data_IF_613406215304
#
_entry.id   IF_613406215304
#
_cell.length_a   1.000
_cell.length_b   1.000
_cell.length_c   1.000
_cell.angle_alpha   90.00
_cell.angle_beta   90.00
_cell.angle_gamma   90.00
#
_symmetry.space_group_name_H-M   'P 1'
#
loop_
_entity.id
_entity.type
_entity.pdbx_description
1 polymer ?
#
# COMPACT_ATOMS: atom_id res chain seq x y z
N UNK A 1 -41.01 32.71 -58.13
CA UNK A 1 -41.75 31.61 -57.50
C UNK A 1 -41.01 31.90 -55.62
N UNK A 2 -41.49 32.05 -54.94
CA UNK A 2 -40.75 32.17 -53.50
C UNK A 2 -41.10 30.62 -52.81
N UNK A 3 -40.05 30.40 -52.40
CA UNK A 3 -39.82 29.32 -51.34
C UNK A 3 -39.74 30.07 -50.36
N UNK A 4 -39.94 29.35 -48.81
CA UNK A 4 -39.72 29.86 -47.80
C UNK A 4 -38.72 29.27 -47.03
N UNK A 5 -37.59 29.86 -46.75
CA UNK A 5 -36.86 29.43 -45.60
C UNK A 5 -37.58 28.98 -44.31
N UNK A 6 -37.03 27.34 -43.87
CA UNK A 6 -37.28 26.88 -42.80
C UNK A 6 -36.32 26.65 -41.95
N UNK A 7 -36.27 27.57 -41.05
CA UNK A 7 -35.20 27.56 -40.25
C UNK A 7 -35.79 27.16 -39.00
N UNK A 8 -34.88 25.59 -39.19
CA UNK A 8 -34.89 24.52 -38.09
C UNK A 8 -34.08 24.94 -36.69
N UNK A 9 -34.39 25.37 -35.56
CA UNK A 9 -34.05 25.63 -34.37
C UNK A 9 -33.55 24.64 -33.58
N UNK A 10 -32.44 24.27 -33.55
CA UNK A 10 -31.54 23.06 -32.81
C UNK A 10 -31.67 23.62 -31.34
N UNK A 11 -32.64 23.38 -31.14
CA UNK A 11 -32.53 23.34 -28.97
C UNK A 11 -31.20 23.10 -28.50
N UNK A 12 -30.00 23.50 -28.33
CA UNK A 12 -29.11 23.13 -27.40
C UNK A 12 -29.28 22.91 -26.33
N UNK A 13 -29.78 22.00 -25.35
CA UNK A 13 -29.93 21.40 -24.25
C UNK A 13 -28.35 21.35 -23.65
N UNK A 14 -28.56 22.33 -22.64
CA UNK A 14 -26.86 22.59 -21.59
C UNK A 14 -27.32 21.70 -20.80
N UNK A 15 -26.46 20.61 -20.51
CA UNK A 15 -26.40 19.68 -19.59
C UNK A 15 -25.53 20.61 -18.29
N UNK A 16 -26.20 21.02 -17.68
CA UNK A 16 -25.44 21.78 -16.53
C UNK A 16 -24.53 20.31 -15.71
N UNK A 17 -23.25 20.27 -16.05
CA UNK A 17 -22.46 18.68 -15.38
C UNK A 17 -22.58 19.16 -14.17
N UNK A 18 -22.91 18.57 -12.56
CA UNK A 18 -23.06 18.69 -11.66
C UNK A 18 -21.13 18.46 -11.37
N UNK A 19 -20.32 19.34 -11.46
CA UNK A 19 -18.79 18.97 -10.90
C UNK A 19 -18.69 18.09 -9.97
N UNK A 20 -18.98 16.67 -9.26
CA UNK A 20 -19.01 15.99 -8.54
C UNK A 20 -18.27 16.85 -7.58
N UNK A 21 -18.02 17.36 -6.58
CA UNK A 21 -16.87 17.37 -5.64
C UNK A 21 -15.91 16.46 -5.43
N UNK A 22 -14.82 16.48 -5.32
CA UNK A 22 -13.55 15.43 -5.35
C UNK A 22 -13.86 15.21 -3.39
N UNK A 23 -14.00 13.77 -3.30
CA UNK A 23 -13.77 13.16 -2.36
C UNK A 23 -11.91 13.39 -1.46
N UNK A 24 -12.46 14.42 0.01
CA UNK A 24 -10.91 14.55 0.21
C UNK A 24 -10.48 13.13 -0.24
N UNK A 25 -9.10 13.94 0.00
CA UNK A 25 -8.07 12.81 -0.01
C UNK A 25 -7.73 12.01 0.89
N UNK A 26 -7.86 10.97 1.15
CA UNK A 26 -7.33 10.25 2.64
C UNK A 26 -6.09 10.63 3.16
N UNK A 27 -6.43 10.70 4.47
CA UNK A 27 -4.83 10.98 5.16
C UNK A 27 -3.62 10.21 4.71
N UNK A 28 -2.13 11.11 4.10
CA UNK A 28 -1.23 10.29 4.13
C UNK A 28 -0.24 10.45 5.20
N UNK A 29 0.07 9.43 5.75
CA UNK A 29 1.79 9.89 6.57
C UNK A 29 2.59 9.02 5.96
N UNK A 30 3.69 10.41 5.82
CA UNK A 30 5.37 9.96 5.34
C UNK A 30 5.83 9.36 6.29
N UNK A 31 6.27 9.51 7.12
CA UNK A 31 6.80 9.11 7.93
C UNK A 31 6.05 8.16 9.39
N UNK A 32 7.38 7.26 9.89
CA UNK A 32 6.41 6.48 11.07
C UNK A 32 5.95 7.58 12.59
N UNK A 33 6.86 8.90 12.49
CA UNK A 33 6.64 9.51 13.58
C UNK A 33 5.13 9.94 13.35
N UNK A 34 4.71 10.64 11.91
CA UNK A 34 3.35 11.33 11.33
C UNK A 34 2.46 9.93 11.80
N UNK A 35 2.56 8.56 11.74
CA UNK A 35 1.87 7.79 11.40
C UNK A 35 1.25 7.45 13.28
N UNK A 36 2.29 7.52 13.56
CA UNK A 36 1.94 7.51 15.38
C UNK A 36 1.27 8.76 15.79
N UNK A 37 1.84 9.52 15.81
CA UNK A 37 1.11 10.66 15.92
C UNK A 37 -0.77 10.97 15.91
N UNK A 38 -0.37 10.15 14.80
CA UNK A 38 -2.33 10.28 14.28
C UNK A 38 -2.90 8.68 15.02
N UNK A 39 -2.31 8.30 15.46
CA UNK A 39 -3.05 7.40 16.89
C UNK A 39 -2.27 5.91 16.64
N UNK A 40 -2.62 4.74 17.11
CA UNK A 40 -2.30 3.63 17.24
C UNK A 40 -2.05 2.29 16.03
N UNK A 41 -2.63 2.90 15.12
CA UNK A 41 -2.79 1.76 14.08
C UNK A 41 -2.15 1.57 13.55
N UNK A 42 -0.73 2.12 13.33
CA UNK A 42 0.47 2.19 12.47
C UNK A 42 1.36 1.09 13.43
N UNK A 43 1.29 0.82 14.92
CA UNK A 43 1.73 0.51 15.62
C UNK A 43 0.94 -1.78 15.78
N UNK A 44 -0.07 -1.04 15.38
CA UNK A 44 -1.16 -2.23 15.76
C UNK A 44 -0.96 -3.26 14.30
N UNK A 45 -1.47 -2.69 13.47
CA UNK A 45 -0.88 -3.34 12.12
C UNK A 45 0.54 -4.21 11.61
N UNK A 46 0.12 -5.23 11.14
CA UNK A 46 1.25 -6.28 11.17
C UNK A 46 0.73 -7.49 11.11
N UNK A 47 2.03 -8.31 11.06
CA UNK A 47 2.16 -9.40 10.87
C UNK A 47 2.43 -10.73 11.69
N UNK A 48 1.45 -11.35 12.08
CA UNK A 48 1.95 -12.35 13.00
C UNK A 48 1.94 -13.47 12.88
N UNK A 49 3.08 -14.22 13.64
CA UNK A 49 2.82 -15.94 12.76
C UNK A 49 3.42 -17.20 14.30
N UNK A 50 2.93 -18.11 14.14
CA UNK A 50 2.90 -19.22 15.12
C UNK A 50 3.07 -20.49 14.35
N UNK A 51 2.88 -21.45 14.95
CA UNK A 51 2.63 -23.20 14.90
C UNK A 51 1.77 -22.97 13.58
N UNK A 52 1.92 -23.64 12.27
CA UNK A 52 1.14 -23.61 11.65
C UNK A 52 -0.48 -22.49 11.33
N UNK A 53 0.07 -20.86 11.52
CA UNK A 53 -0.89 -19.99 11.60
C UNK A 53 0.05 -18.76 11.37
N UNK A 54 -0.45 -18.26 10.25
CA UNK A 54 -0.23 -17.12 10.37
C UNK A 54 -1.28 -15.81 9.67
N UNK A 55 -1.01 -14.91 10.39
CA UNK A 55 -2.35 -13.40 10.53
C UNK A 55 -1.70 -12.25 10.13
N UNK A 56 -2.47 -12.04 9.01
CA UNK A 56 -2.28 -9.98 8.63
C UNK A 56 -3.23 -9.51 8.89
N UNK A 57 -2.94 -8.30 10.27
CA UNK A 57 -3.85 -7.38 10.30
C UNK A 57 -3.83 -5.87 9.97
N UNK A 58 -4.65 -5.57 9.29
CA UNK A 58 -4.64 -4.21 8.44
C UNK A 58 -5.35 -3.47 8.98
N UNK A 59 -4.79 -2.30 9.12
CA UNK A 59 -4.94 -1.04 9.51
C UNK A 59 -6.68 -0.27 8.51
N UNK A 60 -7.88 0.03 8.57
CA UNK A 60 -8.60 0.41 8.00
C UNK A 60 -8.92 1.39 8.10
N UNK A 61 -7.98 2.45 9.16
CA UNK A 61 -8.69 3.37 9.76
C UNK A 61 -9.51 3.64 10.27
N UNK A 62 -9.95 5.32 11.18
CA UNK A 62 -11.36 5.15 11.90
C UNK A 62 -11.66 3.93 13.03
N UNK A 63 -9.99 3.62 13.50
CA UNK A 63 -10.30 2.63 14.68
C UNK A 63 -10.68 1.29 14.36
N UNK A 64 -10.70 1.02 12.95
CA UNK A 64 -11.18 -0.68 12.15
C UNK A 64 -9.85 -1.16 11.57
N UNK A 65 -10.10 -2.69 12.41
CA UNK A 65 -8.77 -3.39 11.86
C UNK A 65 -9.69 -4.61 10.89
N UNK A 66 -8.95 -5.05 10.11
CA UNK A 66 -9.32 -6.47 10.03
C UNK A 66 -8.08 -7.59 10.08
N UNK A 67 -8.50 -8.15 10.99
CA UNK A 67 -7.75 -9.84 10.46
C UNK A 67 -7.62 -11.04 9.75
N UNK A 68 -6.72 -11.26 8.87
CA UNK A 68 -6.67 -12.50 7.45
C UNK A 68 -5.66 -13.63 8.35
N UNK A 69 -6.27 -14.52 8.50
CA UNK A 69 -6.11 -15.55 9.19
C UNK A 69 -5.19 -16.62 8.08
N UNK A 70 -4.85 -17.30 7.90
CA UNK A 70 -3.88 -17.88 6.41
C UNK A 70 -3.35 -19.10 7.38
N UNK A 71 -3.75 -20.40 7.57
CA UNK A 71 -3.50 -21.87 7.43
C UNK A 71 -2.37 -22.10 7.53
N UNK A 72 -1.33 -22.84 8.07
CA UNK A 72 -0.30 -23.47 7.51
C UNK A 72 1.28 -22.21 7.93
N UNK A 73 0.95 -21.18 7.63
CA UNK A 73 1.53 -19.49 8.11
C UNK A 73 0.84 -18.46 7.22
N UNK A 74 2.09 -17.45 6.91
CA UNK A 74 2.04 -16.08 6.67
C UNK A 74 1.81 -16.32 4.68
N UNK A 75 1.39 -15.81 3.98
CA UNK A 75 1.43 -15.65 2.64
C UNK A 75 2.84 -15.95 2.47
N UNK A 76 3.42 -16.67 1.72
CA UNK A 76 4.97 -16.76 1.10
C UNK A 76 5.68 -17.87 2.24
N UNK A 77 6.02 -17.84 3.19
CA UNK A 77 6.00 -18.25 4.25
C UNK A 77 5.21 -19.20 5.21
N UNK A 78 4.41 -20.79 4.70
CA UNK A 78 4.05 -21.62 5.07
C UNK A 78 2.40 -21.60 4.74
N UNK A 79 2.02 -20.90 4.38
CA UNK A 79 0.62 -20.65 4.07
C UNK A 79 0.14 -21.52 2.71
N UNK A 80 -0.94 -22.46 3.30
CA UNK A 80 -1.12 -23.81 2.39
C UNK A 80 -2.19 -23.55 1.73
N UNK A 81 -2.17 -22.63 1.21
CA UNK A 81 -3.23 -21.91 0.10
C UNK A 81 -4.98 -22.21 0.68
N UNK A 82 -5.05 -22.31 1.58
CA UNK A 82 -6.39 -23.18 2.05
C UNK A 82 -7.29 -21.31 2.17
N UNK A 83 -8.46 -21.87 2.28
CA UNK A 83 -9.74 -20.50 2.34
C UNK A 83 -9.00 -19.58 3.39
N UNK A 84 -8.82 -18.20 3.60
CA UNK A 84 -8.42 -17.23 4.34
C UNK A 84 -10.00 -17.54 5.68
N UNK A 85 -9.84 -16.76 6.20
CA UNK A 85 -11.01 -16.54 7.62
C UNK A 85 -10.46 -14.70 7.79
N UNK A 86 -11.29 -14.20 7.39
CA UNK A 86 -11.66 -12.51 7.39
C UNK A 86 -12.43 -12.00 8.80
N UNK A 87 -11.86 -10.91 9.48
CA UNK A 87 -12.51 -10.53 10.84
C UNK A 87 -12.07 -9.29 10.80
N UNK A 88 -13.50 -8.22 10.40
CA UNK A 88 -13.45 -6.90 11.36
C UNK A 88 -13.76 -6.65 13.07
N UNK A 89 -13.11 -6.24 13.39
CA UNK A 89 -13.31 -5.18 14.52
C UNK A 89 -12.67 -3.77 14.85
N UNK A 90 -13.43 -2.71 15.74
CA UNK A 90 -12.70 -1.66 16.33
C UNK A 90 -12.38 -1.76 17.41
N UNK A 91 -11.26 -0.93 17.36
CA UNK A 91 -10.45 -1.05 18.40
C UNK A 91 -11.10 -0.21 19.49
N UNK A 92 -10.34 -0.93 21.07
CA UNK A 92 -10.66 -0.14 22.11
C UNK A 92 -9.97 0.01 23.05
N UNK A 93 -9.23 1.36 23.02
CA UNK A 93 -7.74 1.80 23.74
C UNK A 93 -6.87 1.10 22.74
N UNK A 94 -5.98 0.67 23.84
CA UNK A 94 -4.88 -0.15 23.16
C UNK A 94 -5.56 -1.66 22.45
N UNK A 95 -6.16 -2.18 22.50
CA UNK A 95 -6.82 -3.18 22.23
C UNK A 95 -7.86 -3.33 21.01
N UNK A 96 -7.55 -4.91 20.37
CA UNK A 96 -8.83 -5.16 19.34
C UNK A 96 -8.77 -6.90 19.30
N UNK A 97 -10.28 -6.72 19.90
CA UNK A 97 -10.78 -7.75 19.86
C UNK A 97 -11.68 -8.34 18.53
N UNK A 98 -11.42 -9.76 17.78
CA UNK A 98 -11.86 -9.95 16.67
C UNK A 98 -12.99 -11.36 17.48
N UNK A 99 -14.15 -11.18 17.57
CA UNK A 99 -14.92 -12.08 16.82
C UNK A 99 -15.94 -12.61 16.53
N UNK A 100 -16.18 -13.73 15.42
CA UNK A 100 -17.11 -14.04 14.45
C UNK A 100 -16.32 -15.26 14.10
N UNK A 101 -17.60 -15.87 13.66
CA UNK A 101 -17.84 -17.46 13.12
C UNK A 101 -16.74 -18.48 13.53
N UNK A 102 -17.10 -18.54 15.34
CA UNK A 102 -16.30 -19.46 16.27
C UNK A 102 -14.82 -19.04 16.23
N UNK A 103 -14.00 -17.82 15.69
CA UNK A 103 -13.34 -16.95 16.03
C UNK A 103 -13.14 -16.02 17.19
N UNK A 104 -12.40 -16.19 17.87
CA UNK A 104 -12.03 -15.07 18.92
C UNK A 104 -10.42 -14.78 18.94
N UNK A 105 -9.95 -13.41 19.19
CA UNK A 105 -8.51 -13.27 19.35
C UNK A 105 -8.46 -11.62 19.87
N UNK A 106 -7.34 -11.63 20.85
CA UNK A 106 -7.36 -10.24 20.72
C UNK A 106 -5.39 -10.02 20.91
N UNK A 107 -5.94 -8.50 19.88
CA UNK A 107 -4.62 -7.97 19.33
C UNK A 107 -3.89 -6.87 20.22
N UNK A 108 -2.88 -7.37 20.60
CA UNK A 108 -1.62 -6.07 21.30
C UNK A 108 -0.64 -5.83 20.14
N UNK A 109 0.28 -4.51 20.28
CA UNK A 109 1.58 -4.35 19.84
C UNK A 109 1.96 -5.88 19.67
N UNK A 110 2.14 -6.48 20.37
CA UNK A 110 3.22 -7.39 20.04
C UNK A 110 2.98 -8.81 19.87
N UNK A 111 2.06 -9.27 20.00
CA UNK A 111 1.20 -9.73 20.28
C UNK A 111 -0.16 -10.68 19.50
N UNK A 112 -0.99 -11.31 18.78
CA UNK A 112 -2.64 -11.71 18.38
C UNK A 112 -2.97 -12.82 18.88
N UNK A 113 -3.34 -13.30 20.00
CA UNK A 113 -3.87 -14.66 21.04
C UNK A 113 -5.00 -14.84 20.92
N UNK A 114 -5.43 -16.14 21.27
CA UNK A 114 -6.99 -16.41 20.52
C UNK A 114 -6.78 -17.95 20.61
N UNK A 115 -8.54 -18.19 20.00
CA UNK A 115 -8.83 -19.38 19.87
C UNK A 115 -9.86 -19.57 18.71
N UNK A 116 -9.80 -20.68 17.72
CA UNK A 116 -10.63 -20.64 16.19
C UNK A 116 -10.16 -22.03 15.41
N UNK A 117 -10.62 -22.26 14.33
CA UNK A 117 -10.25 -23.39 13.76
C UNK A 117 -10.01 -24.93 14.64
N UNK A 118 -10.50 -24.77 15.89
CA UNK A 118 -10.59 -26.06 16.87
C UNK A 118 -9.58 -25.89 17.64
N UNK A 119 -8.54 -24.95 17.88
CA UNK A 119 -7.80 -24.65 18.75
C UNK A 119 -7.47 -23.40 19.44
N UNK A 120 -6.48 -22.97 20.50
CA UNK A 120 -6.24 -22.38 20.76
C UNK A 120 -4.60 -21.97 19.97
N UNK A 121 -4.62 -20.49 20.37
CA UNK A 121 -3.19 -20.07 19.22
C UNK A 121 -2.37 -19.07 20.04
N UNK A 122 -1.47 -18.85 20.00
CA UNK A 122 -0.53 -17.38 19.97
C UNK A 122 0.48 -17.15 19.44
N UNK A 123 -0.04 -16.15 18.48
CA UNK A 123 1.14 -15.27 17.40
C UNK A 123 1.53 -14.04 17.85
N UNK A 124 3.21 -14.60 17.23
CA UNK A 124 4.08 -13.01 17.61
C UNK A 124 3.95 -12.24 16.85
N UNK A 125 4.63 -11.03 16.79
CA UNK A 125 4.40 -10.03 15.56
C UNK A 125 5.89 -10.80 14.73
N UNK A 126 5.64 -10.59 13.60
CA UNK A 126 6.33 -10.59 12.60
C UNK A 126 7.38 -9.29 11.87
N UNK A 127 8.77 -9.74 11.73
CA UNK A 127 8.84 -8.42 10.73
C UNK A 127 10.05 -9.13 9.75
N UNK A 128 9.25 -8.85 8.41
CA UNK A 128 10.30 -9.60 7.23
C UNK A 128 10.96 -8.40 6.43
N UNK A 129 12.43 -8.73 6.24
CA UNK A 129 13.14 -7.48 5.39
C UNK A 129 13.34 -7.92 4.35
N UNK A 130 13.54 -7.59 3.38
CA UNK A 130 14.05 -8.08 1.64
C UNK A 130 15.30 -8.43 2.17
N UNK A 131 15.90 -9.50 1.57
CA UNK A 131 17.26 -9.93 1.50
C UNK A 131 18.21 -9.00 0.49
N UNK A 132 17.49 -8.18 0.11
CA UNK A 132 18.72 -7.23 -0.81
C UNK A 132 18.04 -6.09 -0.22
N UNK A 133 17.01 -5.90 0.46
CA UNK A 133 17.24 -4.27 1.05
C UNK A 133 18.70 -3.66 1.58
N UNK A 134 19.18 -2.79 0.49
CA UNK A 134 20.35 -1.83 0.96
C UNK A 134 21.26 -2.69 0.15
N UNK A 135 21.45 -3.66 -0.55
CA UNK A 135 22.59 -4.21 -1.39
C UNK A 135 23.24 -3.43 -2.07
N UNK A 136 24.14 -3.20 -2.22
CA UNK A 136 25.43 -2.36 -3.08
C UNK A 136 24.93 -2.59 -4.51
N UNK A 137 25.45 -1.88 -5.38
CA UNK A 137 25.08 -2.02 -6.78
C UNK A 137 26.39 -3.16 -6.99
N UNK A 138 26.03 -4.32 -7.58
CA UNK A 138 26.96 -4.97 -8.56
C UNK A 138 28.25 -4.38 -9.28
N UNK A 139 29.19 -4.73 -9.55
CA UNK A 139 30.20 -4.83 -10.52
C UNK A 139 29.84 -4.31 -11.69
N UNK A 140 29.85 -3.04 -12.18
CA UNK A 140 29.22 -2.90 -13.18
C UNK A 140 28.10 -2.08 -13.41
N UNK A 141 27.15 -2.23 -12.38
CA UNK A 141 26.09 -1.60 -12.54
C UNK A 141 26.38 0.02 -12.76
N UNK A 142 24.93 0.75 -13.65
CA UNK A 142 25.13 2.20 -13.53
C UNK A 142 23.98 2.16 -12.59
N UNK A 143 24.47 3.52 -11.56
CA UNK A 143 23.90 3.90 -10.53
C UNK A 143 23.07 5.16 -10.83
N UNK A 144 21.79 4.63 -10.38
CA UNK A 144 20.64 5.88 -11.29
C UNK A 144 20.80 6.80 -9.94
N UNK A 145 20.58 6.59 -8.95
CA UNK A 145 20.32 6.61 -7.71
C UNK A 145 21.24 6.31 -6.35
N UNK A 146 21.30 6.66 -5.56
CA UNK A 146 22.05 6.50 -4.24
C UNK A 146 22.11 7.43 -3.06
N UNK A 147 21.09 8.35 -3.29
CA UNK A 147 20.50 9.36 -2.53
C UNK A 147 21.77 10.46 -2.25
N UNK A 148 22.93 10.81 -2.82
CA UNK A 148 23.22 11.46 -3.15
C UNK A 148 22.88 12.66 -4.20
N UNK A 149 22.60 12.35 -5.35
CA UNK A 149 21.86 13.30 -6.27
C UNK A 149 20.73 12.58 -7.05
N UNK A 150 19.54 13.48 -7.72
CA UNK A 150 18.65 13.17 -8.59
C UNK A 150 19.80 13.73 -10.20
N UNK A 151 20.83 13.92 -10.33
CA UNK A 151 20.90 14.35 -11.75
C UNK A 151 21.06 13.73 -12.63
N UNK A 152 20.68 12.48 -12.70
CA UNK A 152 20.39 11.21 -13.59
C UNK A 152 18.96 11.11 -14.10
N UNK A 153 18.12 12.16 -13.31
CA UNK A 153 16.83 12.31 -13.75
C UNK A 153 16.30 13.55 -14.23
N UNK A 154 15.14 13.36 -15.51
CA UNK A 154 14.62 14.45 -15.76
C UNK A 154 13.39 14.73 -14.91
N UNK A 155 13.53 15.79 -13.99
CA UNK A 155 12.40 16.20 -13.09
C UNK A 155 12.65 15.77 -11.45
N UNK A 156 13.77 15.22 -11.77
CA UNK A 156 14.48 14.33 -10.14
C UNK A 156 14.87 15.40 -9.50
N UNK A 157 14.16 15.32 -7.81
CA UNK A 157 14.45 15.82 -6.69
C UNK A 157 14.37 15.24 -5.18
N UNK A 158 15.38 15.36 -4.70
CA UNK A 158 14.92 14.65 -2.90
C UNK A 158 14.01 15.08 -2.60
N UNK A 159 12.95 13.90 -1.62
CA UNK A 159 12.21 14.26 -1.02
C UNK A 159 12.32 15.56 0.15
N UNK A 160 11.14 16.10 0.43
CA UNK A 160 11.48 17.36 1.71
C UNK A 160 11.77 17.30 2.47
N UNK A 161 11.89 16.13 3.00
CA UNK A 161 11.79 15.57 4.87
C UNK A 161 13.07 15.27 4.65
N UNK A 162 14.14 15.51 3.84
CA UNK A 162 15.86 15.26 4.47
C UNK A 162 16.09 13.59 4.25
N UNK A 163 15.62 13.14 4.01
CA UNK A 163 15.16 11.56 4.04
C UNK A 163 16.24 10.67 2.82
N UNK A 164 16.75 11.81 1.96
CA UNK A 164 17.64 11.25 0.94
C UNK A 164 17.41 10.66 0.26
N UNK A 165 15.46 10.43 -0.20
CA UNK A 165 14.88 9.36 -1.33
C UNK A 165 14.67 10.38 -2.35
N UNK A 166 14.35 9.35 -3.83
CA UNK A 166 13.96 10.29 -4.88
C UNK A 166 12.57 10.51 -4.87
N UNK A 167 12.20 11.69 -5.40
CA UNK A 167 10.62 11.62 -5.30
C UNK A 167 10.36 11.34 -6.38
N UNK A 168 8.42 10.71 -6.53
CA UNK A 168 8.02 10.11 -7.53
C UNK A 168 7.91 11.31 -8.56
N UNK A 169 7.48 10.53 -9.69
CA UNK A 169 7.45 11.59 -11.15
C UNK A 169 8.56 11.80 -11.45
N UNK A 170 9.88 11.30 -11.39
CA UNK A 170 11.16 11.26 -12.04
C UNK A 170 11.56 10.00 -13.11
N UNK A 171 11.92 10.79 -14.66
CA UNK A 171 12.50 10.03 -15.49
C UNK A 171 14.15 9.68 -15.26
N UNK A 172 14.32 8.91 -15.83
CA UNK A 172 15.88 8.87 -15.95
C UNK A 172 16.23 9.76 -17.16
N UNK A 173 17.30 10.50 -17.59
CA UNK A 173 17.84 10.90 -18.52
C UNK A 173 18.64 10.24 -19.82
N UNK A 174 19.05 9.09 -19.06
CA UNK A 174 19.88 7.85 -19.66
C UNK A 174 18.46 7.09 -20.87
N UNK A 175 18.45 7.65 -22.05
CA UNK A 175 17.72 6.55 -23.21
C UNK A 175 18.44 5.54 -23.78
N UNK A 176 17.57 4.62 -24.22
CA UNK A 176 18.41 3.52 -24.61
C UNK A 176 18.94 2.33 -23.66
N UNK A 177 18.25 1.64 -22.65
CA UNK A 177 18.09 0.49 -21.53
C UNK A 177 17.58 -0.59 -22.70
N UNK A 178 18.00 -1.62 -22.91
CA UNK A 178 17.82 -2.92 -23.95
C UNK A 178 17.66 -3.77 -22.52
N UNK A 179 17.91 -5.02 -22.73
CA UNK A 179 18.28 -5.80 -22.01
C UNK A 179 19.05 -5.38 -20.82
N UNK A 180 18.04 -5.44 -19.16
CA UNK A 180 18.98 -4.91 -18.11
C UNK A 180 18.07 -5.99 -16.86
N UNK A 181 19.10 -5.90 -15.51
CA UNK A 181 18.47 -6.07 -14.72
C UNK A 181 18.62 -4.94 -14.04
N UNK A 182 17.30 -4.93 -13.09
CA UNK A 182 17.13 -3.15 -12.39
C UNK A 182 16.99 -3.70 -10.70
N UNK A 183 17.34 -2.89 -9.98
CA UNK A 183 16.96 -2.96 -8.85
C UNK A 183 16.93 -1.91 -8.08
N UNK A 184 15.63 -1.67 -7.46
CA UNK A 184 14.51 -0.61 -7.01
C UNK A 184 14.22 -1.12 -5.53
N UNK A 185 14.15 0.02 -4.60
CA UNK A 185 14.04 -0.49 -3.32
C UNK A 185 12.90 1.24 -3.12
N UNK A 186 11.85 1.10 -2.43
CA UNK A 186 10.44 1.80 -2.42
C UNK A 186 10.28 2.11 -1.05
N UNK A 187 9.65 2.83 -0.63
CA UNK A 187 8.97 3.15 0.55
C UNK A 187 7.11 3.73 0.20
N UNK A 188 6.26 2.63 0.46
CA UNK A 188 5.35 3.29 0.66
C UNK A 188 4.97 4.50 1.80
N UNK A 189 4.02 5.36 1.75
CA UNK A 189 3.84 5.80 2.99
C UNK A 189 2.33 5.00 3.84
N UNK A 190 2.46 5.43 5.08
CA UNK A 190 0.97 4.83 5.72
C UNK A 190 -0.53 5.86 4.77
N UNK A 191 -0.92 4.62 4.72
CA UNK A 191 -2.49 5.22 4.01
C UNK A 191 -3.45 4.55 4.65
N UNK A 192 -4.01 4.43 6.03
CA UNK A 192 -4.91 3.64 6.42
C UNK A 192 -6.03 3.73 5.71
N UNK A 193 -6.91 4.96 5.47
CA UNK A 193 -7.78 5.10 4.45
C UNK A 193 -8.12 5.10 2.94
N UNK A 194 -6.68 4.59 2.86
CA UNK A 194 -6.32 4.13 1.29
C UNK A 194 -7.22 3.04 0.84
N UNK A 195 -7.93 2.62 -0.39
CA UNK A 195 -8.15 1.18 -0.95
C UNK A 195 -8.02 1.15 -2.14
N UNK A 196 -7.31 0.13 -2.39
CA UNK A 196 -7.02 -0.31 -3.81
C UNK A 196 -6.04 0.55 -4.67
N UNK A 197 -6.74 0.71 -6.07
CA UNK A 197 -5.15 2.13 -6.01
C UNK A 197 -5.10 3.40 -5.51
N UNK A 198 -5.80 3.81 -4.30
CA UNK A 198 -6.16 4.71 -3.39
C UNK A 198 -4.74 4.51 -2.96
N UNK A 199 -4.07 3.12 -2.32
CA UNK A 199 -3.41 3.02 -1.30
C UNK A 199 -1.64 2.76 -1.19
N UNK A 200 -1.60 4.20 -1.46
CA UNK A 200 0.01 4.42 -2.21
C UNK A 200 0.52 4.15 -3.08
N UNK A 201 -0.61 3.95 -4.20
CA UNK A 201 -0.29 4.31 -6.08
C UNK A 201 1.21 4.71 -6.54
N UNK A 202 2.01 3.67 -6.88
CA UNK A 202 2.95 4.38 -8.13
C UNK A 202 3.15 3.11 -9.12
N UNK A 203 4.11 3.46 -9.97
CA UNK A 203 4.75 2.69 -10.84
C UNK A 203 6.43 2.58 -11.29
N UNK A 204 6.56 1.51 -11.59
CA UNK A 204 7.98 1.49 -12.04
C UNK A 204 8.10 1.18 -13.72
N UNK A 205 7.89 2.50 -14.64
CA UNK A 205 7.99 2.30 -15.87
C UNK A 205 9.56 1.77 -16.81
N UNK A 206 9.17 0.58 -17.21
CA UNK A 206 10.07 -0.20 -18.14
C UNK A 206 9.69 0.75 -19.43
N UNK A 207 11.18 1.03 -19.86
CA UNK A 207 11.24 1.64 -21.70
C UNK A 207 10.14 2.57 -22.06
N UNK A 208 9.00 3.32 -20.97
CA UNK A 208 8.64 4.09 -20.75
C UNK A 208 6.87 3.61 -21.44
N UNK A 209 6.57 2.01 -21.32
CA UNK A 209 5.71 1.21 -22.28
C UNK A 209 5.16 0.45 -21.21
N UNK A 210 5.81 -0.31 -20.02
CA UNK A 210 5.38 -1.42 -19.36
C UNK A 210 5.62 -1.06 -17.98
N UNK A 211 4.61 -0.83 -17.33
CA UNK A 211 4.65 -0.98 -15.14
C UNK A 211 4.59 -1.61 -15.11
N UNK A 212 5.91 -1.82 -14.30
CA UNK A 212 5.91 -2.60 -12.65
C UNK A 212 5.14 -1.92 -11.31
N UNK A 213 3.73 -2.46 -11.21
CA UNK A 213 3.34 -1.84 -9.93
C UNK A 213 3.57 -1.63 -8.96
N UNK A 214 3.62 -0.72 -8.03
CA UNK A 214 3.77 -0.56 -6.60
C UNK A 214 2.81 0.48 -6.22
N UNK A 215 2.54 -0.92 -5.03
CA UNK A 215 1.21 -0.34 -4.52
C UNK A 215 1.43 -1.08 -3.00
N UNK A 216 0.54 -0.05 -1.76
CA UNK A 216 0.51 -0.82 -0.57
C UNK A 216 -0.72 -1.89 -0.84
N UNK A 217 -0.51 -3.07 -0.89
CA UNK A 217 -1.29 -4.21 -1.18
C UNK A 217 -1.23 -5.32 0.22
N UNK A 218 -0.59 -4.89 1.12
CA UNK A 218 -0.58 -5.59 2.54
C UNK A 218 -2.08 -5.76 2.98
N UNK A 219 -2.66 -7.17 2.69
CA UNK A 219 -3.98 -7.98 3.14
C UNK A 219 -4.41 -8.88 2.32
#
# INVERSE_FOLDING_TARGET
MKLPFVLTALLAAASLGLAAVAKPKPATYLTEAEARAAGPDYDLQGEFAGDKLGAQVIALGNDTFRVVFHHGGLPGAGWDKSAKTEIEAKRDGDKVAFDKDGWKATLTKDTLNGEGGGAKFALKRVHRVSPTLGAKPPAGAIVLFDGSSADSWAGGHLDDLGRKLLASGSKTKQADFQNYTLHVEFLLPFKPLGRGQDRANSGVYMQDRYEVQVLDSFG
#
